data_IF_673056078315
#
_entry.id   IF_673056078315
#
_cell.length_a   1.000
_cell.length_b   1.000
_cell.length_c   1.000
_cell.angle_alpha   90.00
_cell.angle_beta   90.00
_cell.angle_gamma   90.00
#
_symmetry.space_group_name_H-M   'P 1'
#
loop_
_entity.id
_entity.type
_entity.pdbx_description
1 polymer ?
#
# COMPACT_ATOMS: atom_id res chain seq x y z
N UNK A 1 23.22 -0.01 -6.52
CA UNK A 1 21.59 0.68 -6.73
C UNK A 1 20.41 0.21 -7.35
N UNK A 2 19.56 0.08 -6.91
CA UNK A 2 18.26 -0.38 -7.62
C UNK A 2 17.77 0.83 -9.08
N UNK A 3 18.20 1.42 -9.34
CA UNK A 3 17.96 1.75 -10.48
C UNK A 3 18.60 1.53 -11.62
N UNK A 4 19.66 0.97 -11.51
CA UNK A 4 20.73 -0.06 -12.71
C UNK A 4 20.95 -1.31 -12.93
N UNK A 5 20.60 -1.88 -11.20
CA UNK A 5 20.39 -3.23 -11.39
C UNK A 5 19.44 -3.89 -12.36
N UNK A 6 20.21 -5.09 -12.75
CA UNK A 6 19.01 -6.02 -13.68
C UNK A 6 17.97 -6.50 -13.52
N UNK A 7 17.97 -7.09 -11.68
CA UNK A 7 16.58 -7.19 -11.12
C UNK A 7 15.83 -6.18 -10.64
N UNK A 8 15.87 -5.31 -10.76
CA UNK A 8 15.24 -3.98 -10.21
C UNK A 8 15.11 -2.74 -11.41
N UNK A 9 15.77 -2.82 -12.04
CA UNK A 9 15.31 -0.97 -12.90
C UNK A 9 14.36 -1.70 -13.66
N UNK A 10 13.84 -2.62 -14.65
CA UNK A 10 12.41 -2.28 -15.18
C UNK A 10 11.13 -2.18 -14.26
N UNK A 11 11.32 -2.52 -12.76
CA UNK A 11 10.42 -2.58 -11.77
C UNK A 11 10.56 -0.81 -11.24
N UNK A 12 11.92 0.10 -11.41
CA UNK A 12 11.84 1.37 -11.05
C UNK A 12 11.35 2.01 -12.09
N UNK A 13 11.30 1.54 -13.71
CA UNK A 13 10.57 2.66 -14.92
C UNK A 13 9.70 2.36 -14.77
N UNK A 14 8.82 1.37 -14.31
CA UNK A 14 7.18 1.50 -14.11
C UNK A 14 7.24 1.89 -12.81
N UNK A 15 7.75 2.61 -11.81
CA UNK A 15 7.17 3.34 -10.87
C UNK A 15 7.51 4.92 -11.62
N UNK A 16 8.58 5.47 -11.94
CA UNK A 16 8.50 6.89 -12.78
C UNK A 16 7.47 6.61 -13.31
N UNK A 17 7.00 5.61 -14.54
CA UNK A 17 5.52 5.62 -15.57
C UNK A 17 4.56 6.39 -14.27
N UNK A 18 4.28 5.41 -13.39
CA UNK A 18 3.16 6.26 -12.24
C UNK A 18 2.84 7.39 -11.86
N UNK A 19 4.46 8.12 -11.56
CA UNK A 19 4.68 9.51 -11.59
C UNK A 19 3.88 9.95 -13.07
N UNK A 20 4.81 9.95 -14.41
CA UNK A 20 4.57 10.72 -15.43
C UNK A 20 2.72 10.70 -15.79
N UNK A 21 2.76 9.41 -15.49
CA UNK A 21 1.03 9.42 -16.08
C UNK A 21 0.06 10.15 -15.56
N UNK A 22 0.20 10.58 -14.74
CA UNK A 22 -0.37 11.71 -13.52
C UNK A 22 -0.09 12.87 -14.03
N UNK A 23 0.56 13.43 -14.66
CA UNK A 23 0.81 15.05 -15.72
C UNK A 23 0.57 14.18 -16.93
N UNK A 24 0.35 13.38 -17.61
CA UNK A 24 -0.03 13.31 -18.98
C UNK A 24 -1.42 13.95 -19.53
N UNK A 25 -1.64 15.27 -20.22
CA UNK A 25 -2.82 15.61 -20.49
C UNK A 25 -4.16 14.86 -20.76
N UNK A 26 -3.50 13.34 -21.04
CA UNK A 26 -5.10 12.87 -21.04
C UNK A 26 -5.36 12.21 -19.57
N UNK A 27 -4.75 12.11 -18.94
CA UNK A 27 -5.22 11.39 -18.00
C UNK A 27 -4.94 12.56 -16.33
N UNK A 28 -4.47 13.86 -16.62
CA UNK A 28 -4.55 14.83 -15.13
C UNK A 28 -5.65 15.36 -14.60
N UNK A 29 -6.63 15.35 -15.19
CA UNK A 29 -7.98 15.89 -14.99
C UNK A 29 -8.47 14.59 -13.79
N UNK A 30 -8.30 13.28 -14.21
CA UNK A 30 -8.85 12.14 -13.61
C UNK A 30 -7.77 11.59 -12.71
N UNK A 31 -6.80 12.05 -12.70
CA UNK A 31 -5.32 11.63 -11.61
C UNK A 31 -5.63 12.59 -10.41
N UNK A 32 -5.42 13.99 -11.06
CA UNK A 32 -4.97 15.22 -10.07
C UNK A 32 -6.10 15.66 -9.74
N UNK A 33 -5.91 16.63 -8.55
CA UNK A 33 -6.68 17.07 -6.97
C UNK A 33 -7.60 18.57 -8.70
N UNK A 34 -8.52 18.89 -8.04
CA UNK A 34 -8.21 20.57 -8.98
C UNK A 34 -7.68 21.25 -8.67
N UNK A 35 -8.04 22.53 -9.48
CA UNK A 35 -7.17 23.66 -9.22
C UNK A 35 -7.65 24.56 -8.08
N UNK A 36 -6.77 24.25 -6.63
CA UNK A 36 -7.84 25.29 -5.69
C UNK A 36 -7.02 26.75 -5.69
N UNK A 37 -6.58 27.28 -6.55
CA UNK A 37 -5.70 28.78 -6.95
C UNK A 37 -4.58 28.81 -6.32
N UNK A 38 -3.96 27.36 -5.98
CA UNK A 38 -2.10 27.30 -5.85
C UNK A 38 -1.91 27.04 -7.17
N UNK A 39 -0.96 27.03 -7.85
CA UNK A 39 -0.15 25.99 -9.04
C UNK A 39 0.27 24.59 -9.13
N UNK A 40 -0.01 24.09 -7.67
CA UNK A 40 0.46 22.81 -7.49
C UNK A 40 -0.57 22.22 -7.38
N UNK A 41 -1.00 21.18 -8.59
CA UNK A 41 -2.07 19.80 -8.47
C UNK A 41 -1.50 18.62 -8.15
N UNK A 42 -1.95 17.40 -6.98
CA UNK A 42 -1.17 16.77 -6.39
C UNK A 42 -2.38 15.50 -7.11
N UNK A 43 -1.32 14.66 -6.84
CA UNK A 43 -2.21 12.77 -7.40
C UNK A 43 -3.48 12.77 -6.07
N UNK A 44 -4.61 12.37 -6.58
CA UNK A 44 -5.50 12.32 -5.88
C UNK A 44 -5.64 11.24 -4.58
N UNK A 45 -4.67 10.45 -5.15
CA UNK A 45 -4.30 9.04 -3.74
C UNK A 45 -3.60 9.92 -2.28
N UNK A 46 -2.97 11.34 -2.27
CA UNK A 46 -2.65 11.77 -1.27
C UNK A 46 -3.80 12.97 -1.04
N UNK A 47 -4.66 13.25 -1.42
CA UNK A 47 -6.06 13.93 -1.24
C UNK A 47 -6.88 13.24 0.28
N UNK A 48 -7.11 14.12 1.39
CA UNK A 48 -7.82 13.42 2.70
C UNK A 48 -9.49 13.85 2.13
N UNK A 49 -10.04 12.54 1.99
CA UNK A 49 -11.32 12.30 1.45
C UNK A 49 -11.82 13.46 2.87
N UNK A 50 -12.83 13.68 2.67
CA UNK A 50 -14.19 13.84 4.15
C UNK A 50 -15.38 13.92 3.27
N UNK A 51 -15.41 13.37 1.96
CA UNK A 51 -17.47 12.99 1.67
C UNK A 51 -17.11 11.78 0.85
N UNK A 52 -18.19 11.47 0.98
CA UNK A 52 -18.12 10.29 -0.15
C UNK A 52 -18.00 10.86 -1.43
N UNK A 53 -18.46 11.64 -2.37
CA UNK A 53 -18.23 12.10 -3.26
C UNK A 53 -16.06 12.25 -3.91
N UNK A 54 -15.41 12.77 -2.75
CA UNK A 54 -14.52 12.90 -2.96
C UNK A 54 -13.49 11.34 -2.91
N UNK A 55 -13.91 10.33 -1.86
CA UNK A 55 -13.90 9.19 -1.73
C UNK A 55 -13.70 8.33 -2.94
N UNK A 56 -15.18 8.48 -3.79
CA UNK A 56 -15.25 8.03 -5.36
C UNK A 56 -14.40 8.32 -6.25
N UNK A 57 -14.04 9.58 -6.16
CA UNK A 57 -13.32 10.04 -7.12
C UNK A 57 -11.72 9.85 -6.85
N UNK A 58 -11.07 9.79 -5.83
CA UNK A 58 -10.03 8.64 -5.31
C UNK A 58 -9.69 7.88 -5.44
N UNK A 59 -10.89 6.49 -5.42
CA UNK A 59 -11.69 5.48 -5.78
C UNK A 59 -11.39 5.11 -7.69
N UNK A 60 -11.97 6.15 -8.00
CA UNK A 60 -11.44 5.90 -9.81
C UNK A 60 -10.00 6.48 -10.43
N UNK A 61 -9.40 7.25 -9.93
CA UNK A 61 -7.92 7.69 -9.91
C UNK A 61 -7.03 6.39 -9.54
N UNK A 62 -7.37 5.31 -8.17
CA UNK A 62 -6.87 4.81 -8.16
C UNK A 62 -7.12 3.44 -8.71
N UNK A 63 -8.07 3.13 -9.14
CA UNK A 63 -8.36 1.93 -10.07
C UNK A 63 -7.77 2.41 -11.52
N UNK A 64 -8.34 3.77 -11.84
CA UNK A 64 -7.53 4.16 -13.72
C UNK A 64 -6.20 3.50 -13.87
N UNK A 65 -5.25 3.65 -12.63
CA UNK A 65 -3.59 3.92 -12.32
C UNK A 65 -3.37 2.34 -12.33
N UNK A 66 -4.07 1.54 -11.26
CA UNK A 66 -4.05 0.24 -11.10
C UNK A 66 -3.72 -0.94 -12.28
N UNK A 67 -5.25 -0.32 -13.10
CA UNK A 67 -5.42 -0.81 -14.05
C UNK A 67 -4.00 -0.59 -15.50
N UNK A 68 -3.39 0.33 -15.32
CA UNK A 68 -2.54 0.92 -16.20
C UNK A 68 -1.47 -0.70 -16.51
N UNK A 69 -1.37 -1.30 -15.09
CA UNK A 69 -0.65 -2.43 -15.31
C UNK A 69 -0.87 -3.70 -15.01
N UNK A 70 -2.43 -3.89 -14.89
CA UNK A 70 -3.13 -5.08 -15.53
C UNK A 70 -3.41 -5.68 -13.76
N UNK A 71 -3.21 -4.55 -12.25
CA UNK A 71 -3.16 -5.32 -11.52
C UNK A 71 -1.89 -5.93 -10.81
N UNK A 72 -0.66 -5.61 -11.68
CA UNK A 72 0.58 -6.43 -11.36
C UNK A 72 1.42 -5.80 -10.62
N UNK A 73 0.61 -4.21 -10.60
CA UNK A 73 1.91 -3.36 -9.59
C UNK A 73 0.75 -3.19 -8.39
N UNK A 74 0.47 -3.42 -6.82
CA UNK A 74 0.19 -3.19 -5.83
C UNK A 74 -0.06 -2.08 -5.06
N UNK A 75 2.01 -2.11 -4.88
CA UNK A 75 2.68 -1.52 -4.06
C UNK A 75 3.15 -0.12 -4.97
N UNK A 76 1.85 0.98 -4.92
CA UNK A 76 2.61 1.61 -5.72
C UNK A 76 2.55 3.03 -4.25
N UNK A 77 3.48 4.29 -5.08
CA UNK A 77 3.61 5.91 -4.37
C UNK A 77 1.83 5.98 -3.84
N UNK A 78 0.75 5.89 -4.41
CA UNK A 78 -0.21 5.95 -4.00
C UNK A 78 -0.42 5.12 -2.90
N UNK A 79 -0.52 4.05 -3.06
CA UNK A 79 0.00 2.86 -1.73
C UNK A 79 -0.19 3.63 -0.92
N UNK A 80 1.52 4.12 -0.50
CA UNK A 80 2.25 5.11 0.39
C UNK A 80 1.51 5.76 1.06
N UNK A 81 0.60 6.92 0.02
CA UNK A 81 0.13 8.24 0.31
C UNK A 81 -1.48 7.53 0.78
N UNK A 82 -1.98 6.43 0.82
CA UNK A 82 -3.07 6.03 1.97
C UNK A 82 -2.67 5.45 2.87
N UNK A 83 -1.03 4.72 2.87
CA UNK A 83 -0.77 3.91 4.59
C UNK A 83 -0.40 5.92 5.47
N UNK A 84 -0.10 7.07 5.02
CA UNK A 84 0.28 8.35 5.81
C UNK A 84 -1.00 8.70 6.01
N UNK A 85 -2.63 8.25 5.03
CA UNK A 85 -3.28 8.93 5.57
C UNK A 85 -4.01 8.24 6.83
N UNK A 86 -3.59 7.04 6.54
CA UNK A 86 -4.81 6.24 7.31
C UNK A 86 -3.96 6.23 8.98
N UNK A 87 -2.79 6.18 8.59
CA UNK A 87 -1.72 6.71 10.16
C UNK A 87 -2.22 7.67 10.93
N UNK A 88 -2.30 8.79 10.02
CA UNK A 88 -3.08 10.42 10.48
C UNK A 88 -4.77 10.06 10.99
N UNK A 89 -5.24 9.10 10.48
CA UNK A 89 -6.79 9.23 10.59
C UNK A 89 -6.50 8.27 11.99
N UNK A 90 -5.68 7.37 12.10
CA UNK A 90 -5.77 6.16 12.89
C UNK A 90 -5.73 7.14 14.33
N UNK A 91 -4.20 7.45 14.37
CA UNK A 91 -3.54 8.48 15.36
C UNK A 91 -4.82 10.03 15.96
N UNK A 92 -5.58 10.13 15.16
CA UNK A 92 -6.95 10.83 15.42
C UNK A 92 -8.07 10.52 16.51
N UNK A 93 -8.47 9.00 15.41
CA UNK A 93 -9.35 8.37 16.06
C UNK A 93 -8.96 7.68 17.74
N UNK A 94 -8.01 7.54 18.07
CA UNK A 94 -7.23 7.17 19.33
C UNK A 94 -7.34 8.43 19.69
N UNK A 95 -7.67 9.30 19.97
CA UNK A 95 -7.08 10.94 20.38
C UNK A 95 -6.02 11.02 21.06
N UNK A 96 -4.42 10.69 20.42
CA UNK A 96 -3.43 10.60 20.98
C UNK A 96 -2.94 12.39 20.90
N UNK A 97 -1.82 12.13 21.74
CA UNK A 97 -1.13 13.50 21.61
C UNK A 97 -1.03 14.72 20.39
N UNK A 98 -1.59 15.87 20.48
CA UNK A 98 -1.44 16.84 19.63
C UNK A 98 -0.42 16.70 18.84
N UNK A 99 0.71 16.56 19.45
CA UNK A 99 2.14 16.58 18.59
C UNK A 99 2.39 15.57 17.68
N UNK A 100 2.05 14.14 18.30
CA UNK A 100 2.07 12.87 17.26
C UNK A 100 0.92 12.99 16.04
N UNK A 101 -0.09 13.86 16.35
CA UNK A 101 -1.23 14.30 15.27
C UNK A 101 -0.37 14.94 14.45
N UNK A 102 0.46 16.13 14.97
CA UNK A 102 0.52 17.38 14.38
C UNK A 102 1.85 16.53 13.24
N UNK A 103 2.98 15.57 13.75
CA UNK A 103 4.00 14.80 13.41
C UNK A 103 3.55 13.79 12.14
N UNK A 104 1.97 13.51 12.44
CA UNK A 104 1.92 12.35 11.23
C UNK A 104 1.20 13.27 10.30
N UNK A 105 0.65 14.62 10.42
CA UNK A 105 0.19 15.16 9.25
C UNK A 105 0.93 15.70 9.10
N UNK A 106 2.11 16.68 9.37
CA UNK A 106 3.36 17.06 8.33
C UNK A 106 4.28 16.18 7.65
N UNK A 107 4.17 14.70 8.14
CA UNK A 107 4.78 13.44 7.33
C UNK A 107 3.77 13.35 5.82
N UNK A 108 2.30 13.41 6.39
CA UNK A 108 1.61 12.91 4.96
C UNK A 108 1.61 14.26 4.29
N UNK A 109 1.59 15.42 4.73
CA UNK A 109 1.38 16.76 3.59
C UNK A 109 2.80 16.63 2.94
N UNK A 110 4.02 16.36 3.25
CA UNK A 110 5.28 16.17 3.12
C UNK A 110 5.15 15.49 1.90
N UNK A 111 5.02 13.86 2.12
CA UNK A 111 5.05 12.98 1.24
C UNK A 111 3.89 13.55 -0.12
N UNK A 112 3.11 13.91 0.23
CA UNK A 112 2.40 14.62 -1.32
C UNK A 112 2.80 15.89 -2.02
N UNK A 113 3.69 16.19 -0.71
CA UNK A 113 4.49 17.50 -1.89
C UNK A 113 5.70 16.70 -2.56
N UNK A 114 6.83 16.59 -1.81
CA UNK A 114 7.56 15.26 -2.02
C UNK A 114 7.79 14.41 -3.32
N UNK A 115 6.48 13.35 -3.31
CA UNK A 115 6.41 12.34 -4.16
C UNK A 115 6.94 11.24 -3.58
N UNK A 116 7.47 11.15 -2.35
CA UNK A 116 8.43 9.96 -1.90
C UNK A 116 7.60 9.08 -1.64
N UNK A 117 7.79 7.65 -2.06
CA UNK A 117 7.35 6.03 -1.54
C UNK A 117 7.64 5.99 -0.50
N UNK A 118 6.47 5.84 0.30
CA UNK A 118 6.58 5.11 1.82
C UNK A 118 5.52 3.65 1.15
N UNK A 119 6.51 2.61 2.37
CA UNK A 119 5.46 1.30 1.97
C UNK A 119 5.06 1.02 3.10
N UNK A 120 5.10 -0.31 3.63
CA UNK A 120 4.07 -0.84 5.15
C UNK A 120 5.02 -2.25 5.23
N UNK A 121 5.52 -2.17 6.84
CA UNK A 121 5.64 -3.34 7.43
C UNK A 121 4.66 -3.68 9.04
N UNK A 122 4.14 -4.71 8.89
CA UNK A 122 3.56 -4.72 9.61
C UNK A 122 4.13 -5.91 10.54
N UNK A 123 4.99 -5.81 11.71
CA UNK A 123 6.22 -5.90 12.49
C UNK A 123 5.92 -7.76 12.92
N UNK A 124 7.06 -8.40 12.18
CA UNK A 124 6.93 -9.62 12.86
C UNK A 124 7.20 -10.68 12.08
N UNK A 125 7.56 -11.97 12.30
CA UNK A 125 7.84 -12.41 11.13
C UNK A 125 6.55 -13.65 11.30
N UNK A 126 5.73 -14.01 10.18
CA UNK A 126 4.25 -14.61 10.19
C UNK A 126 4.21 -16.42 10.56
N UNK A 127 5.90 -16.33 11.14
CA UNK A 127 5.83 -17.83 11.26
C UNK A 127 5.72 -18.48 12.65
N UNK A 128 4.51 -19.85 12.74
CA UNK A 128 3.99 -19.91 13.67
C UNK A 128 4.56 -19.97 14.99
N UNK A 129 3.36 -20.77 16.17
CA UNK A 129 3.81 -20.43 17.58
C UNK A 129 4.88 -20.83 18.31
N UNK A 130 5.78 -21.76 17.29
CA UNK A 130 7.08 -22.19 17.90
C UNK A 130 8.29 -21.45 17.58
N UNK A 131 7.77 -20.63 16.90
CA UNK A 131 9.25 -19.14 16.96
C UNK A 131 8.70 -18.37 17.89
N UNK A 132 7.53 -17.86 18.45
CA UNK A 132 7.60 -16.59 19.54
C UNK A 132 8.76 -16.45 20.21
N UNK A 133 9.62 -17.28 19.89
CA UNK A 133 10.90 -17.15 21.21
C UNK A 133 12.07 -16.41 20.19
N UNK A 134 12.09 -15.93 18.56
CA UNK A 134 12.82 -15.70 17.86
C UNK A 134 13.24 -14.27 18.60
N UNK A 135 14.68 -14.16 18.22
CA UNK A 135 14.94 -13.01 18.78
C UNK A 135 14.97 -11.43 17.69
N UNK A 136 13.87 -11.94 16.64
CA UNK A 136 13.55 -10.95 15.69
C UNK A 136 12.26 -10.39 15.57
N UNK A 137 12.04 -10.09 17.22
CA UNK A 137 11.19 -8.83 17.05
C UNK A 137 11.48 -7.58 17.35
N UNK A 138 10.91 -6.45 16.75
CA UNK A 138 11.49 -5.25 16.81
C UNK A 138 11.82 -5.11 18.25
N UNK A 139 12.98 -4.69 18.52
CA UNK A 139 13.30 -4.28 20.28
C UNK A 139 13.90 -3.04 20.17
N UNK A 140 13.10 -2.34 21.36
CA UNK A 140 13.74 -1.02 21.86
C UNK A 140 15.26 -0.82 22.18
N UNK A 141 16.31 -0.35 22.11
CA UNK A 141 17.46 -0.79 22.71
C UNK A 141 17.76 0.15 23.46
N UNK A 142 16.74 1.96 23.32
CA UNK A 142 16.49 3.01 24.05
C UNK A 142 16.39 3.93 23.25
N UNK A 143 15.49 4.77 24.66
CA UNK A 143 14.82 5.97 24.16
C UNK A 143 15.45 7.65 24.80
N UNK A 144 14.90 8.80 24.26
CA UNK A 144 15.74 9.87 24.46
C UNK A 144 14.04 10.47 23.60
N UNK A 145 14.13 11.94 24.49
CA UNK A 145 13.53 12.98 23.53
C UNK A 145 13.50 13.40 22.81
N UNK A 146 15.15 12.93 21.94
CA UNK A 146 15.34 13.35 20.60
C UNK A 146 14.99 12.00 19.72
N UNK A 147 14.22 10.68 19.88
CA UNK A 147 14.00 9.79 19.41
C UNK A 147 14.21 8.34 20.25
N UNK A 148 13.86 7.30 19.36
CA UNK A 148 14.66 6.00 19.78
C UNK A 148 15.67 5.35 19.23
N UNK A 149 16.11 4.22 19.36
CA UNK A 149 17.31 3.39 18.99
C UNK A 149 16.32 2.16 19.25
N UNK A 150 16.37 1.38 17.93
CA UNK A 150 15.59 0.35 17.42
C UNK A 150 16.61 -0.85 16.77
N UNK A 151 16.26 -2.01 16.92
CA UNK A 151 17.16 -2.97 16.60
C UNK A 151 15.65 -4.63 16.38
N UNK A 152 16.47 -5.34 15.16
CA UNK A 152 15.20 -6.42 15.13
C UNK A 152 15.19 -6.80 13.32
N UNK A 153 14.20 -7.38 13.06
CA UNK A 153 13.62 -7.77 11.42
C UNK A 153 12.71 -7.81 11.31
N UNK A 154 12.16 -7.26 10.45
CA UNK A 154 10.74 -7.76 9.73
C UNK A 154 10.65 -8.46 8.48
N UNK A 155 9.64 -8.94 8.12
CA UNK A 155 10.11 -10.06 7.06
C UNK A 155 8.62 -9.79 6.23
N UNK A 156 9.14 -10.33 4.87
CA UNK A 156 7.75 -9.98 3.97
C UNK A 156 6.91 -8.54 3.45
N UNK A 157 8.09 -7.70 3.20
CA UNK A 157 7.43 -6.70 2.57
C UNK A 157 7.61 -6.06 1.15
N UNK A 158 6.27 -6.39 0.74
CA UNK A 158 6.49 -5.41 -0.99
C UNK A 158 7.00 -4.34 -1.39
N UNK A 159 7.95 -4.11 -2.25
CA UNK A 159 8.31 -2.93 -2.99
C UNK A 159 9.43 -2.20 -1.97
N UNK A 160 9.78 -2.53 -0.87
CA UNK A 160 10.88 -2.21 0.07
C UNK A 160 11.91 -1.90 -0.44
N UNK A 161 12.58 -2.18 -1.54
CA UNK A 161 14.20 -2.46 -2.58
C UNK A 161 14.15 -1.00 -2.79
N UNK A 162 12.35 -0.51 -3.53
CA UNK A 162 12.30 0.83 -3.78
C UNK A 162 11.85 1.92 -3.39
N UNK A 163 10.82 2.08 -1.67
CA UNK A 163 10.44 2.63 -1.43
C UNK A 163 11.72 3.32 -0.88
N UNK A 164 11.39 5.09 -0.10
CA UNK A 164 12.65 5.75 0.39
C UNK A 164 11.78 5.31 1.80
N UNK A 165 10.93 5.43 1.97
CA UNK A 165 10.54 4.84 3.61
C UNK A 165 9.75 3.84 3.93
N UNK A 166 9.31 3.38 5.00
CA UNK A 166 8.68 2.18 5.33
C UNK A 166 8.31 2.23 6.67
N UNK A 167 6.58 2.44 6.77
CA UNK A 167 6.14 2.66 8.02
C UNK A 167 5.89 0.82 8.75
N UNK A 168 6.45 1.02 10.09
CA UNK A 168 6.72 -0.23 10.47
C UNK A 168 6.00 -0.25 12.04
N UNK A 169 5.02 -1.32 12.06
CA UNK A 169 4.12 -1.49 13.19
C UNK A 169 4.49 -2.42 13.87
N UNK A 170 4.99 -2.22 15.19
CA UNK A 170 4.91 -3.79 15.95
C UNK A 170 3.80 -4.30 16.37
N UNK A 171 3.99 -5.76 16.32
CA UNK A 171 3.30 -6.77 16.87
C UNK A 171 3.21 -7.18 17.85
N UNK A 172 4.15 -6.68 18.90
CA UNK A 172 4.03 -6.70 20.34
C UNK A 172 4.42 -6.35 21.41
N UNK A 173 3.80 -5.32 22.49
CA UNK A 173 3.32 -4.69 23.29
C UNK A 173 5.12 -3.88 23.08
N UNK A 174 5.37 -3.07 24.07
CA UNK A 174 6.32 -2.85 24.22
C UNK A 174 6.65 -1.77 25.25
N UNK A 175 7.23 -1.97 26.30
CA UNK A 175 7.19 -3.59 26.93
C UNK A 175 6.30 -4.05 27.38
N UNK A 176 6.39 -5.67 27.79
CA UNK A 176 4.92 -6.40 27.87
C UNK A 176 4.05 -5.71 29.01
N UNK A 177 2.64 -5.46 28.83
CA UNK A 177 1.69 -4.75 29.78
C UNK A 177 1.98 -3.04 29.66
N UNK A 178 2.52 -2.47 28.95
CA UNK A 178 2.69 -1.12 28.91
C UNK A 178 1.34 -0.74 28.26
N UNK A 179 0.49 -1.12 27.49
CA UNK A 179 -0.57 -0.86 26.89
C UNK A 179 0.11 -0.04 25.28
N UNK A 180 1.70 0.20 24.64
CA UNK A 180 2.33 0.68 23.92
C UNK A 180 2.75 -0.44 22.61
N UNK A 181 1.98 0.21 21.53
CA UNK A 181 2.13 -0.72 20.65
C UNK A 181 3.20 0.04 19.37
N UNK A 182 4.56 -0.31 19.52
CA UNK A 182 5.42 1.24 18.70
C UNK A 182 5.23 1.07 17.16
N UNK A 183 4.65 2.56 16.63
CA UNK A 183 4.75 2.70 15.00
C UNK A 183 5.98 3.45 14.81
N UNK A 184 6.48 3.12 13.84
CA UNK A 184 7.69 4.75 13.42
C UNK A 184 7.76 4.70 12.02
N UNK A 185 8.44 5.18 11.35
CA UNK A 185 8.46 5.69 10.03
C UNK A 185 10.08 5.68 9.72
N UNK A 186 10.56 4.65 9.20
CA UNK A 186 12.20 3.90 8.94
C UNK A 186 12.52 4.72 7.57
N UNK A 187 13.59 5.69 7.27
CA UNK A 187 14.36 5.51 6.33
C UNK A 187 15.19 4.93 5.99
N UNK A 188 14.93 3.90 4.73
CA UNK A 188 15.14 2.97 4.22
C UNK A 188 16.86 2.64 4.36
N UNK A 189 17.53 4.17 3.91
CA UNK A 189 18.98 4.66 4.27
C UNK A 189 19.63 4.68 5.61
N UNK A 190 18.79 4.47 6.17
CA UNK A 190 19.53 4.54 7.56
C UNK A 190 20.64 4.22 7.41
N UNK A 191 21.57 4.59 8.55
CA UNK A 191 22.93 3.68 9.08
C UNK A 191 22.04 3.05 10.16
N UNK A 192 22.47 1.13 9.84
CA UNK A 192 22.41 0.11 10.54
C UNK A 192 21.02 -0.75 10.25
N UNK A 193 19.99 -0.57 8.94
CA UNK A 193 19.39 -1.01 8.04
C UNK A 193 20.04 -1.66 6.96
N UNK A 194 19.31 -2.57 6.75
CA UNK A 194 19.76 -3.57 5.64
C UNK A 194 18.39 -4.13 4.98
N UNK A 195 17.97 -4.04 3.67
CA UNK A 195 17.04 -4.72 2.79
C UNK A 195 17.97 -5.83 2.28
N UNK A 196 17.14 -6.77 2.43
CA UNK A 196 17.00 -8.20 1.72
C UNK A 196 15.78 -8.84 0.82
N UNK A 197 16.20 -8.45 -0.45
CA UNK A 197 15.19 -8.73 -1.53
C UNK A 197 15.12 -10.40 -1.73
N UNK A 198 14.02 -10.82 -1.67
CA UNK A 198 13.90 -11.95 -2.21
C UNK A 198 14.54 -11.65 -3.95
N UNK A 199 14.92 -12.98 -4.55
CA UNK A 199 15.21 -12.97 -5.62
C UNK A 199 13.98 -12.59 -7.08
N UNK A 200 14.18 -12.21 -7.82
CA UNK A 200 13.25 -11.85 -8.88
C UNK A 200 12.47 -12.99 -9.53
N UNK A 201 11.17 -12.91 -9.63
CA UNK A 201 10.68 -13.65 -10.29
C UNK A 201 10.73 -13.82 -11.81
N UNK A 202 11.61 -13.00 -12.64
CA UNK A 202 11.59 -12.75 -14.38
C UNK A 202 12.85 -13.75 -13.98
N UNK A 203 12.19 -14.85 -14.60
CA UNK A 203 12.92 -16.50 -15.23
C UNK A 203 14.30 -15.83 -15.86
N UNK A 204 13.69 -15.22 -17.17
CA UNK A 204 14.03 -15.20 -18.54
C UNK A 204 14.23 -13.32 -18.43
N UNK A 205 15.17 -13.16 -19.52
CA UNK A 205 15.35 -11.36 -19.73
C UNK A 205 14.91 -11.24 -20.81
N UNK A 206 14.30 -12.13 -21.49
CA UNK A 206 13.49 -11.91 -22.93
C UNK A 206 11.81 -11.81 -21.92
N UNK A 207 11.04 -10.49 -22.31
CA UNK A 207 9.78 -10.31 -22.84
C UNK A 207 8.90 -10.42 -23.07
N UNK A 208 8.76 -12.00 -23.69
CA UNK A 208 8.13 -12.90 -24.41
C UNK A 208 7.89 -13.70 -23.73
N UNK A 209 9.11 -14.25 -23.41
CA UNK A 209 8.92 -15.55 -22.66
C UNK A 209 8.68 -15.04 -20.69
N UNK A 210 8.65 -13.97 -20.69
CA UNK A 210 8.34 -13.24 -19.28
C UNK A 210 7.97 -11.81 -18.97
N UNK A 211 6.40 -11.76 -19.84
CA UNK A 211 5.87 -10.42 -20.06
C UNK A 211 5.93 -10.00 -19.37
N UNK A 212 5.02 -10.36 -17.88
CA UNK A 212 4.56 -10.13 -16.79
C UNK A 212 5.77 -9.54 -15.71
N UNK A 213 6.37 -10.72 -15.28
CA UNK A 213 7.61 -10.72 -14.22
C UNK A 213 8.34 -9.95 -15.07
N UNK A 214 8.44 -9.54 -15.64
CA UNK A 214 10.06 -9.09 -16.14
C UNK A 214 9.95 -7.04 -15.82
N UNK A 215 8.85 -6.60 -15.99
CA UNK A 215 8.55 -5.47 -15.73
C UNK A 215 7.70 -5.62 -14.16
N UNK A 216 7.03 -6.49 -13.95
CA UNK A 216 6.12 -6.23 -12.72
C UNK A 216 6.36 -7.05 -11.62
N UNK A 217 7.62 -6.69 -11.01
CA UNK A 217 8.11 -7.29 -10.10
C UNK A 217 8.23 -6.59 -8.75
N UNK A 218 7.76 -6.09 -7.89
CA UNK A 218 7.21 -5.16 -6.68
C UNK A 218 8.14 -6.04 -5.44
N UNK A 219 9.28 -6.77 -6.10
CA UNK A 219 10.36 -7.26 -4.65
C UNK A 219 9.70 -7.67 -3.43
N UNK A 220 9.30 -8.56 -2.81
CA UNK A 220 9.42 -8.79 -1.51
C UNK A 220 10.73 -8.55 -0.47
N UNK A 221 10.69 -7.65 0.50
CA UNK A 221 12.36 -7.52 1.10
C UNK A 221 12.40 -8.21 2.68
N UNK A 222 12.88 -8.65 3.46
CA UNK A 222 13.27 -8.28 4.96
C UNK A 222 14.43 -7.25 5.14
N UNK A 223 13.55 -6.47 6.35
CA UNK A 223 14.57 -5.59 6.64
C UNK A 223 14.97 -5.95 8.10
N UNK A 224 16.72 -5.24 8.24
CA UNK A 224 17.12 -5.71 9.40
C UNK A 224 17.82 -4.33 10.16
N UNK A 225 17.56 -4.31 11.26
CA UNK A 225 17.80 -2.66 11.74
C UNK A 225 18.50 -3.34 12.83
N UNK A 226 20.37 -2.48 13.12
CA UNK A 226 20.91 -2.70 14.20
C UNK A 226 21.43 -1.33 14.63
N UNK A 227 20.47 -0.91 15.99
CA UNK A 227 21.09 0.04 16.82
C UNK A 227 20.65 1.50 15.66
N UNK A 228 19.51 1.43 15.35
CA UNK A 228 19.14 2.47 14.10
C UNK A 228 18.29 3.44 15.11
N UNK A 229 18.46 4.21 14.86
CA UNK A 229 18.42 5.72 15.26
C UNK A 229 16.82 6.29 14.68
N UNK A 230 15.45 6.62 15.32
CA UNK A 230 14.38 7.54 14.48
C UNK A 230 14.18 8.43 15.46
N UNK A 231 14.25 9.25 14.81
CA UNK A 231 13.92 10.95 15.57
C UNK A 231 12.38 10.83 15.99
N UNK A 232 12.49 11.54 16.79
CA UNK A 232 10.66 11.53 17.98
C UNK A 232 9.92 11.69 16.81
N UNK A 233 9.77 12.76 15.96
CA UNK A 233 8.90 13.38 14.79
C UNK A 233 8.58 11.89 14.02
N UNK A 234 9.19 10.85 13.54
CA UNK A 234 8.85 9.60 12.51
C UNK A 234 8.45 8.35 14.40
N UNK A 235 8.39 8.85 15.36
CA UNK A 235 7.42 7.67 16.28
C UNK A 235 6.38 8.05 16.70
N UNK A 236 5.28 7.20 16.58
CA UNK A 236 3.82 7.31 16.85
C UNK A 236 3.87 6.33 18.04
N UNK A 237 3.03 6.13 18.92
CA UNK A 237 2.63 4.94 19.84
C UNK A 237 0.82 5.01 19.24
N UNK A 238 1.18 4.20 18.39
CA UNK A 238 -0.38 2.91 18.18
C UNK A 238 -1.04 1.86 18.74
N UNK A 239 -1.89 1.19 18.78
CA UNK A 239 -2.63 0.11 19.34
C UNK A 239 -2.09 -1.20 18.03
N UNK A 240 -2.41 -2.44 18.64
CA UNK A 240 -2.08 -3.38 18.26
C UNK A 240 -2.94 -3.21 16.74
N UNK A 241 -2.46 -3.46 15.18
CA UNK A 241 -2.84 -3.47 13.94
C UNK A 241 -3.99 -4.99 13.71
N UNK A 242 -5.25 -4.89 13.85
CA UNK A 242 -5.79 -6.03 13.66
C UNK A 242 -6.58 -5.91 12.76
N UNK A 243 -7.02 -7.05 11.87
CA UNK A 243 -7.77 -7.57 10.80
C UNK A 243 -9.49 -6.51 10.68
N UNK A 244 -9.82 -6.62 12.37
CA UNK A 244 -11.42 -6.14 12.27
C UNK A 244 -11.35 -4.44 13.11
N UNK A 245 -10.07 -3.88 13.30
CA UNK A 245 -10.17 -2.39 13.29
C UNK A 245 -10.92 -1.61 12.69
N UNK A 246 -11.85 -1.52 12.54
CA UNK A 246 -12.67 -0.24 11.87
C UNK A 246 -12.46 0.86 11.56
N UNK A 247 -11.53 1.07 12.31
CA UNK A 247 -11.35 2.69 11.92
C UNK A 247 -9.68 3.37 11.78
N UNK A 248 -9.42 2.21 11.16
CA UNK A 248 -7.79 1.89 11.15
C UNK A 248 -7.20 1.66 10.01
N UNK A 249 -5.80 1.89 9.74
CA UNK A 249 -5.19 1.85 8.22
C UNK A 249 -5.17 0.73 7.40
N UNK A 250 -5.92 -0.24 8.15
CA UNK A 250 -6.27 -1.63 7.62
C UNK A 250 -7.50 -1.11 6.43
N UNK A 251 -8.35 -0.27 6.88
CA UNK A 251 -9.24 0.26 5.82
C UNK A 251 -8.94 0.79 4.57
N UNK A 252 -8.09 1.42 4.80
CA UNK A 252 -7.55 2.32 3.94
C UNK A 252 -6.23 0.86 2.79
N UNK A 253 -5.54 0.51 3.42
CA UNK A 253 -4.84 -0.83 2.62
C UNK A 253 -5.79 -1.94 2.25
N UNK A 254 -6.99 -2.52 2.74
CA UNK A 254 -7.82 -3.28 1.98
C UNK A 254 -8.63 -2.79 0.58
N UNK A 255 -8.57 -1.65 0.91
CA UNK A 255 -9.49 -0.83 0.16
C UNK A 255 -8.47 -0.80 -1.53
N UNK A 256 -7.38 0.08 -1.21
CA UNK A 256 -6.36 -0.58 -1.92
C UNK A 256 -6.19 -1.82 -3.57
N UNK A 257 -5.79 -2.72 -2.16
CA UNK A 257 -6.08 -3.98 -2.73
C UNK A 257 -7.21 -4.60 -3.22
N UNK A 258 -7.83 -4.18 -3.12
CA UNK A 258 -8.99 -4.96 -3.63
C UNK A 258 -9.86 -4.12 -5.10
N UNK A 259 -8.96 -2.78 -5.45
CA UNK A 259 -8.65 -2.30 -6.00
C UNK A 259 -8.02 -2.70 -7.35
N UNK A 260 -6.97 -3.05 -6.93
CA UNK A 260 -5.56 -3.97 -7.21
C UNK A 260 -6.16 -5.10 -7.99
N UNK A 261 -6.75 -6.22 -7.14
CA UNK A 261 -6.92 -7.12 -7.63
C UNK A 261 -8.50 -7.04 -8.34
N UNK A 262 -9.18 -6.26 -8.65
CA UNK A 262 -10.12 -5.83 -9.16
C UNK A 262 -9.53 -5.74 -10.42
N UNK A 263 -8.61 -4.97 -10.71
CA UNK A 263 -7.76 -4.67 -11.95
C UNK A 263 -7.07 -5.78 -12.45
N UNK A 264 -6.39 -6.93 -11.67
CA UNK A 264 -6.23 -8.39 -12.08
C UNK A 264 -7.14 -9.20 -12.60
N UNK A 265 -8.13 -9.37 -12.19
CA UNK A 265 -9.54 -10.33 -12.20
C UNK A 265 -9.59 -9.65 -13.59
N UNK A 266 -10.27 -8.12 -14.07
CA UNK A 266 -10.73 -8.01 -15.26
C UNK A 266 -9.48 -7.98 -16.51
N UNK A 267 -8.27 -8.21 -15.83
CA UNK A 267 -7.04 -8.16 -17.21
C UNK A 267 -7.10 -10.29 -17.05
N UNK A 268 -7.16 -10.43 -16.56
CA UNK A 268 -7.34 -12.11 -16.28
C UNK A 268 -8.69 -12.55 -17.21
N UNK A 269 -9.89 -11.96 -16.92
CA UNK A 269 -11.14 -11.91 -17.90
C UNK A 269 -10.68 -11.79 -19.13
N UNK A 270 -10.04 -10.50 -19.80
CA UNK A 270 -9.59 -10.19 -20.64
C UNK A 270 -8.92 -11.50 -21.60
N UNK A 271 -7.41 -11.47 -21.00
CA UNK A 271 -6.69 -12.92 -21.49
C UNK A 271 -7.49 -14.55 -21.88
N UNK A 272 -8.19 -14.63 -20.78
CA UNK A 272 -9.69 -16.03 -20.98
C UNK A 272 -10.70 -15.59 -21.97
N UNK A 273 -10.90 -14.47 -22.22
CA UNK A 273 -11.82 -14.01 -23.56
C UNK A 273 -10.79 -14.57 -25.20
N UNK A 274 -10.04 -13.97 -24.85
CA UNK A 274 -8.64 -13.66 -26.11
C UNK A 274 -8.50 -15.38 -26.00
N UNK A 275 -8.35 -15.40 -25.30
CA UNK A 275 -7.71 -17.25 -25.34
C UNK A 275 -9.08 -17.86 -26.01
N UNK A 276 -9.85 -18.39 -25.38
CA UNK A 276 -11.34 -18.63 -25.96
C UNK A 276 -11.58 -18.48 -27.36
N UNK A 277 -11.73 -17.26 -27.44
CA UNK A 277 -11.48 -16.59 -29.71
C UNK A 277 -10.62 -17.39 -30.12
N UNK A 278 -9.18 -17.78 -29.29
CA UNK A 278 -8.52 -18.18 -30.58
C UNK A 278 -8.06 -19.64 -30.51
N UNK A 279 -8.53 -19.88 -29.39
CA UNK A 279 -8.55 -21.76 -29.26
C UNK A 279 -10.18 -22.14 -30.26
N UNK A 280 -10.92 -21.09 -30.53
CA UNK A 280 -12.23 -21.56 -31.25
C UNK A 280 -13.33 -22.19 -30.22
N UNK A 281 -13.45 -21.57 -29.09
CA UNK A 281 -14.33 -22.12 -28.14
C UNK A 281 -15.08 -21.29 -27.42
N UNK A 282 -15.72 -20.07 -28.74
CA UNK A 282 -16.85 -19.84 -28.10
C UNK A 282 -17.83 -19.85 -27.71
N UNK A 283 -18.30 -21.58 -28.43
CA UNK A 283 -19.85 -22.19 -28.58
C UNK A 283 -19.52 -23.15 -27.46
N UNK A 284 -18.36 -23.58 -26.90
CA UNK A 284 -18.28 -24.53 -26.02
C UNK A 284 -18.94 -24.20 -24.64
N UNK A 285 -19.91 -25.03 -24.00
CA UNK A 285 -20.71 -24.74 -22.59
C UNK A 285 -19.95 -24.90 -21.22
N UNK A 286 -19.08 -25.04 -21.34
CA UNK A 286 -18.25 -25.35 -20.42
C UNK A 286 -17.59 -24.35 -20.17
N UNK A 287 -16.88 -23.68 -21.55
CA UNK A 287 -16.10 -22.48 -21.30
C UNK A 287 -16.58 -21.47 -21.23
N UNK A 288 -17.97 -21.38 -21.63
CA UNK A 288 -19.19 -20.25 -21.60
C UNK A 288 -19.41 -20.17 -20.03
N UNK A 289 -19.61 -20.98 -19.67
CA UNK A 289 -19.89 -20.90 -18.03
C UNK A 289 -18.58 -20.48 -16.88
N UNK A 290 -17.39 -21.04 -16.90
CA UNK A 290 -16.34 -20.69 -16.86
C UNK A 290 -16.01 -18.96 -17.08
N UNK A 291 -16.52 -18.50 -17.82
CA UNK A 291 -16.03 -17.18 -18.47
C UNK A 291 -17.16 -16.31 -17.50
N UNK A 292 -18.45 -16.83 -17.37
CA UNK A 292 -19.85 -16.23 -16.77
C UNK A 292 -19.51 -16.51 -15.32
N UNK A 293 -18.78 -17.13 -14.75
CA UNK A 293 -18.49 -17.43 -13.06
C UNK A 293 -17.74 -16.26 -12.64
N UNK A 294 -16.53 -16.24 -13.72
CA UNK A 294 -15.40 -15.11 -13.22
C UNK A 294 -15.85 -13.66 -13.72
N UNK A 295 -16.98 -13.64 -14.83
CA UNK A 295 -17.50 -11.96 -14.85
C UNK A 295 -18.55 -11.75 -14.30
N UNK A 296 -18.80 -12.71 -13.30
CA UNK A 296 -19.89 -12.48 -12.17
C UNK A 296 -18.86 -11.87 -10.64
N UNK A 297 -17.68 -12.87 -10.70
CA UNK A 297 -16.98 -12.51 -9.70
C UNK A 297 -16.59 -10.71 -9.62
N UNK A 298 -15.81 -10.30 -10.98
CA UNK A 298 -15.10 -9.32 -11.61
C UNK A 298 -16.77 -8.21 -10.85
N UNK A 299 -17.68 -8.28 -11.17
CA UNK A 299 -18.40 -7.67 -11.37
C UNK A 299 -18.94 -7.32 -9.63
N UNK A 300 -18.55 -8.65 -8.93
CA UNK A 300 -19.36 -8.24 -7.57
C UNK A 300 -18.31 -7.21 -6.57
N UNK A 301 -16.57 -8.25 -7.00
CA UNK A 301 -16.11 -6.61 -6.31
C UNK A 301 -16.10 -5.88 -6.87
N UNK A 302 -16.45 -5.41 -7.86
CA UNK A 302 -16.38 -3.96 -8.38
C UNK A 302 -17.69 -3.15 -7.93
N UNK A 303 -18.89 -3.73 -7.45
CA UNK A 303 -20.11 -3.42 -6.78
C UNK A 303 -19.48 -3.44 -5.37
N UNK A 304 -19.17 -4.05 -4.98
CA UNK A 304 -18.11 -4.33 -3.23
C UNK A 304 -17.65 -2.88 -2.82
N UNK A 305 -16.46 -2.65 -3.59
CA UNK A 305 -15.98 -2.05 -3.90
C UNK A 305 -16.34 -0.28 -3.93
N UNK A 306 -17.50 -0.32 -5.11
CA UNK A 306 -18.42 0.97 -5.17
C UNK A 306 -19.17 1.24 -4.06
N UNK A 307 -19.60 0.20 -3.32
CA UNK A 307 -20.63 0.09 -2.17
C UNK A 307 -19.85 1.06 -1.08
N UNK A 308 -18.58 0.32 -0.74
CA UNK A 308 -17.88 1.05 0.26
C UNK A 308 -17.69 2.51 0.28
N UNK A 309 -17.15 3.05 -1.22
CA UNK A 309 -17.09 4.47 -1.21
C UNK A 309 -18.27 5.15 -1.51
N UNK A 310 -19.44 4.59 -1.33
CA UNK A 310 -20.61 5.41 -1.39
C UNK A 310 -21.16 5.85 -0.26
N UNK A 311 -21.04 4.85 0.67
CA UNK A 311 -21.43 4.32 1.95
C UNK A 311 -20.11 4.45 2.70
N UNK A 312 -19.15 5.51 3.23
CA UNK A 312 -18.44 5.26 3.86
C UNK A 312 -18.35 5.91 5.17
N UNK A 313 -17.32 5.24 6.24
CA UNK A 313 -17.47 5.41 7.63
C UNK A 313 -17.10 6.11 7.69
N UNK A 314 -17.59 8.14 8.63
CA UNK A 314 -17.47 9.11 8.62
C UNK A 314 -16.20 9.23 10.32
N UNK A 315 -15.28 9.51 10.51
CA UNK A 315 -14.16 9.26 11.73
C UNK A 315 -14.46 10.56 11.98
N UNK A 316 -14.33 10.27 13.79
CA UNK A 316 -14.02 11.49 14.76
C UNK A 316 -13.35 12.43 14.20
N UNK A 317 -11.95 12.02 13.38
CA UNK A 317 -11.18 12.87 12.73
C UNK A 317 -11.80 13.92 11.46
N UNK A 318 -12.67 13.22 11.04
CA UNK A 318 -13.90 14.13 9.47
C UNK A 318 -13.01 13.42 8.43
N UNK A 319 -12.59 12.25 8.16
CA UNK A 319 -12.29 11.46 7.21
C UNK A 319 -13.31 10.61 6.68
N UNK A 320 -13.61 10.84 5.44
CA UNK A 320 -14.56 9.84 4.77
C UNK A 320 -13.73 8.19 4.51
N UNK A 321 -13.73 7.15 5.18
CA UNK A 321 -13.26 6.06 5.10
C UNK A 321 -13.85 5.20 4.18
N UNK A 322 -13.06 4.17 3.66
CA UNK A 322 -13.89 3.09 2.69
C UNK A 322 -14.35 2.19 3.54
N UNK A 323 -15.51 1.71 3.29
CA UNK A 323 -16.75 1.36 4.18
C UNK A 323 -15.52 -0.27 4.42
N UNK A 324 -15.40 -1.04 5.51
CA UNK A 324 -15.03 -1.96 5.51
C UNK A 324 -15.63 -3.84 5.76
N UNK A 325 -17.11 -2.85 5.94
CA UNK A 325 -18.15 -4.32 5.60
C UNK A 325 -18.49 -4.62 4.42
N UNK A 326 -18.73 -4.09 2.98
CA UNK A 326 -18.80 -3.88 1.97
C UNK A 326 -17.42 -4.37 1.42
N UNK A 327 -16.10 -3.80 1.73
CA UNK A 327 -14.94 -4.39 0.77
C UNK A 327 -14.08 -5.84 1.66
N UNK A 328 -14.64 -6.43 2.71
CA UNK A 328 -14.72 -7.68 3.13
C UNK A 328 -15.45 -8.14 2.57
N UNK A 329 -16.27 -8.36 1.76
CA UNK A 329 -17.66 -8.86 0.81
C UNK A 329 -17.11 -9.16 -1.13
N UNK A 330 -15.65 -8.13 -1.12
CA UNK A 330 -15.05 -8.00 -2.20
C UNK A 330 -13.82 -9.29 -2.61
N UNK A 331 -13.31 -9.45 -1.11
CA UNK A 331 -12.16 -10.50 -1.06
C UNK A 331 -12.76 -11.31 -1.26
#
# INVERSE_FOLDING_TARGET
DVTTHPATSAMVLEYEKWYDRHFDPVWEDSLLTDPDGTTERKPLAFEVPTTSAQLQRQGEAIRAILFASGGNITHTPGYGALIALGMLNHLKTLDKSSVEIAAAREYQESIAHTGRFLTFAGGGPLIGPRLRQDPVAIRLDGETDRGIVVSGKVQMHTSTPFAEDVLITSRDELPSGSGRWLWFILPVNSPGVRVVARRTAARHSNPFLSPLSSRFDELDASLWMKEVFIPRERVFTGERLERTSRHSLVSWLLWHHNCGWLAKAEFTLGIALALTEVMGLKENPVTIKQLVDLAVDVQTSRTCIRAAELDPEMTVGGFAVPNQLHLAAAA
#
